data_IF_674450827680
#
_entry.id   IF_674450827680
#
_cell.length_a   1.000
_cell.length_b   1.000
_cell.length_c   1.000
_cell.angle_alpha   90.00
_cell.angle_beta   90.00
_cell.angle_gamma   90.00
#
_symmetry.space_group_name_H-M   'P 1'
#
loop_
_entity.id
_entity.type
_entity.pdbx_description
1 polymer ?
#
# COMPACT_ATOMS: atom_id res chain seq x y z
N UNK A 1 27.16 17.75 35.00
CA UNK A 1 25.96 17.56 34.26
C UNK A 1 24.75 17.77 34.80
N UNK A 2 23.49 19.26 34.17
CA UNK A 2 22.72 19.43 34.65
C UNK A 2 21.51 19.27 33.50
N UNK A 3 20.56 18.73 33.70
CA UNK A 3 19.34 18.01 32.74
C UNK A 3 18.38 18.90 33.45
N UNK A 4 17.53 19.40 33.04
CA UNK A 4 16.18 19.80 33.24
C UNK A 4 14.80 19.11 32.68
N UNK A 5 14.27 17.79 33.90
CA UNK A 5 12.94 17.27 33.59
C UNK A 5 12.17 18.29 33.39
N UNK A 6 11.66 18.24 32.09
CA UNK A 6 10.16 19.06 31.97
C UNK A 6 9.44 17.74 31.60
N UNK A 7 7.96 17.73 32.11
CA UNK A 7 7.42 17.10 31.42
C UNK A 7 5.88 17.78 30.51
N UNK A 8 5.97 17.17 29.65
CA UNK A 8 5.16 18.19 28.60
C UNK A 8 3.89 17.58 28.77
N UNK A 9 2.77 17.90 29.60
CA UNK A 9 1.34 17.60 29.56
C UNK A 9 0.88 17.65 27.83
N UNK A 10 0.55 16.67 27.72
CA UNK A 10 -0.66 16.28 25.96
C UNK A 10 -1.60 17.47 25.87
N UNK A 11 -1.73 17.87 25.25
CA UNK A 11 -2.82 18.87 24.26
C UNK A 11 -3.61 18.28 23.50
N UNK A 12 -4.75 17.97 24.03
CA UNK A 12 -5.51 17.45 23.19
C UNK A 12 -6.59 18.29 21.84
N UNK A 13 -6.15 19.41 21.99
CA UNK A 13 -7.07 20.42 21.33
C UNK A 13 -5.61 20.51 19.70
N UNK A 14 -4.17 20.19 20.29
CA UNK A 14 -3.59 20.72 18.88
C UNK A 14 -3.46 19.24 17.74
N UNK A 15 -4.07 18.14 18.82
CA UNK A 15 -4.56 16.76 17.49
C UNK A 15 -5.49 17.18 16.45
N UNK A 16 -6.43 17.89 16.88
CA UNK A 16 -7.42 18.37 15.70
C UNK A 16 -6.85 19.41 15.23
N UNK A 17 -5.70 20.25 15.14
CA UNK A 17 -5.15 20.90 14.15
C UNK A 17 -4.15 19.90 13.13
N UNK A 18 -3.76 19.40 13.52
CA UNK A 18 -3.14 17.94 12.83
C UNK A 18 -3.71 17.38 11.83
N UNK A 19 -3.52 17.92 10.66
CA UNK A 19 -4.36 16.62 9.65
C UNK A 19 -3.23 15.96 9.22
N UNK A 20 -3.82 14.63 10.10
CA UNK A 20 -2.93 13.75 9.97
C UNK A 20 -3.94 13.18 8.57
N UNK A 21 -2.31 13.54 7.45
CA UNK A 21 -2.17 12.74 6.45
C UNK A 21 -1.28 11.09 6.19
N UNK A 22 -1.80 10.58 7.85
CA UNK A 22 -2.01 9.07 7.67
C UNK A 22 -3.20 8.67 6.82
N UNK A 23 -2.73 7.80 5.44
CA UNK A 23 -3.84 7.28 4.67
C UNK A 23 -4.72 6.80 5.47
N UNK A 24 -5.60 6.96 5.41
CA UNK A 24 -6.91 6.07 5.93
C UNK A 24 -6.65 4.68 5.26
N UNK A 25 -5.76 3.58 5.85
CA UNK A 25 -5.58 2.54 4.95
C UNK A 25 -6.94 1.18 5.48
N UNK A 26 -8.58 1.98 5.81
CA UNK A 26 -9.26 1.77 6.53
C UNK A 26 -10.73 1.91 5.87
N UNK A 27 -10.85 1.91 4.53
CA UNK A 27 -12.18 1.89 4.25
C UNK A 27 -11.65 0.74 3.02
N UNK A 28 -12.67 -0.47 3.72
CA UNK A 28 -13.44 -1.24 3.23
C UNK A 28 -14.66 -1.19 2.48
N UNK A 29 -14.03 -1.57 1.26
CA UNK A 29 -14.98 -1.32 -0.04
C UNK A 29 -14.47 -0.27 -1.34
N UNK A 30 -13.78 0.54 -0.77
CA UNK A 30 -13.40 1.62 -2.41
C UNK A 30 -11.54 1.04 -2.84
N UNK A 31 -11.45 0.24 -3.65
CA UNK A 31 -9.42 0.23 -4.28
C UNK A 31 -9.14 1.76 -4.31
N UNK A 32 -7.72 1.69 -3.52
CA UNK A 32 -6.82 2.54 -3.73
C UNK A 32 -6.56 3.54 -5.23
N UNK A 33 -6.24 4.59 -5.28
CA UNK A 33 -6.21 5.43 -7.17
C UNK A 33 -4.81 4.11 -7.14
N UNK A 34 -3.74 3.60 -6.25
CA UNK A 34 -3.28 2.52 -6.87
C UNK A 34 -3.50 1.79 -6.48
N UNK A 35 -4.04 0.85 -6.21
CA UNK A 35 -4.24 -0.41 -6.40
C UNK A 35 -4.88 -1.15 -7.72
N UNK A 36 -6.27 0.24 -8.01
CA UNK A 36 -6.82 0.53 -9.47
C UNK A 36 -5.72 0.08 -10.92
N UNK A 37 -4.62 0.91 -10.50
CA UNK A 37 -4.02 1.55 -11.56
C UNK A 37 -2.87 0.11 -11.44
N UNK A 38 -2.52 -1.04 -10.66
CA UNK A 38 -1.80 -2.08 -10.59
C UNK A 38 -2.43 -3.30 -11.14
N UNK A 39 -3.95 -3.14 -10.86
CA UNK A 39 -4.75 -4.20 -11.38
C UNK A 39 -4.97 -3.92 -13.06
N UNK A 40 -5.09 -2.95 -13.32
CA UNK A 40 -5.33 -2.39 -15.20
C UNK A 40 -4.24 -2.66 -15.65
N UNK A 41 -2.69 -2.80 -15.20
CA UNK A 41 -1.42 -3.11 -15.13
C UNK A 41 -1.57 -4.57 -15.43
N UNK A 42 -1.42 -5.55 -14.69
CA UNK A 42 -1.75 -6.96 -14.48
C UNK A 42 -2.54 -7.83 -15.28
N UNK A 43 -4.01 -7.17 -15.61
CA UNK A 43 -4.72 -7.40 -16.78
C UNK A 43 -4.15 -7.15 -18.36
N UNK A 44 -3.30 -6.15 -18.61
CA UNK A 44 -2.03 -6.14 -19.49
C UNK A 44 -1.20 -6.98 -19.72
N UNK A 45 -0.52 -7.49 -18.64
CA UNK A 45 0.95 -8.08 -18.25
C UNK A 45 0.80 -8.96 -17.30
N UNK A 46 0.35 -9.82 -17.29
CA UNK A 46 0.32 -10.73 -15.94
C UNK A 46 1.84 -11.22 -15.22
N UNK A 47 2.78 -11.56 -15.77
CA UNK A 47 4.21 -11.27 -15.27
C UNK A 47 5.09 -10.40 -14.58
N UNK A 48 3.94 -9.23 -14.78
CA UNK A 48 5.04 -7.78 -14.78
C UNK A 48 5.42 -7.97 -13.10
N UNK A 49 6.64 -7.35 -12.84
CA UNK A 49 7.45 -7.99 -11.13
C UNK A 49 7.08 -6.49 -10.92
N UNK A 50 7.11 -6.97 -9.25
CA UNK A 50 6.73 -5.37 -8.22
C UNK A 50 7.90 -3.86 -8.64
N UNK A 51 9.16 -4.64 -9.13
CA UNK A 51 9.98 -3.03 -9.34
C UNK A 51 9.42 -2.90 -10.89
N UNK A 52 9.07 -3.30 -11.54
CA UNK A 52 8.65 -2.63 -13.21
C UNK A 52 7.11 -2.13 -12.97
N UNK A 53 6.62 -2.32 -12.25
CA UNK A 53 5.01 -2.00 -11.53
C UNK A 53 5.31 -0.65 -11.13
N UNK A 54 6.45 -0.58 -9.90
CA UNK A 54 7.12 0.64 -9.56
C UNK A 54 7.13 1.62 -10.19
N UNK A 55 8.07 1.48 -10.97
CA UNK A 55 8.58 2.06 -12.29
C UNK A 55 7.64 2.63 -13.01
N UNK A 56 6.28 1.68 -13.65
CA UNK A 56 5.63 2.37 -14.52
C UNK A 56 4.59 2.87 -13.72
N UNK A 57 4.35 3.22 -12.33
CA UNK A 57 3.03 3.82 -11.70
C UNK A 57 3.90 4.70 -10.91
N UNK A 58 5.24 5.13 -10.86
CA UNK A 58 6.13 5.91 -9.76
C UNK A 58 5.67 6.21 -8.41
N UNK A 59 5.98 4.93 -8.00
CA UNK A 59 5.71 4.32 -6.41
C UNK A 59 6.79 3.35 -6.30
N UNK A 60 7.10 3.60 -4.30
CA UNK A 60 7.99 3.16 -3.92
C UNK A 60 7.42 1.57 -4.31
N UNK A 61 8.28 0.56 -4.19
CA UNK A 61 7.92 -1.19 -4.44
C UNK A 61 7.80 -1.31 -3.15
N UNK A 62 7.99 -0.73 -1.52
CA UNK A 62 6.65 -1.08 -0.55
C UNK A 62 5.61 -0.82 -0.74
N UNK A 63 4.95 0.25 -1.62
CA UNK A 63 3.74 0.42 -1.50
C UNK A 63 3.06 -0.28 -2.24
N UNK A 64 3.92 -0.85 -4.03
CA UNK A 64 3.19 -1.93 -4.29
C UNK A 64 3.40 -3.34 -3.44
N UNK A 65 3.90 -3.62 -2.86
CA UNK A 65 3.82 -5.14 -1.78
C UNK A 65 3.19 -4.78 -0.69
N UNK A 66 2.66 -3.12 -0.35
CA UNK A 66 1.35 -3.20 0.25
C UNK A 66 0.31 -3.62 -0.31
N UNK A 67 0.35 -2.71 -1.72
CA UNK A 67 -0.75 -3.24 -2.54
C UNK A 67 -0.95 -4.41 -2.95
N UNK A 68 -0.55 -5.64 -2.86
CA UNK A 68 0.13 -6.46 -3.37
C UNK A 68 -1.10 -7.38 -2.43
N UNK A 69 -0.37 -7.39 -0.94
CA UNK A 69 -1.03 -7.99 0.57
C UNK A 69 -2.43 -7.23 0.56
N UNK A 70 -2.27 -6.46 -0.02
CA UNK A 70 -4.27 -5.53 0.42
C UNK A 70 -5.13 -6.24 -1.07
N UNK A 71 -4.70 -6.35 -2.28
CA UNK A 71 -5.52 -6.93 -3.19
C UNK A 71 -5.53 -8.54 -3.11
N UNK A 72 -4.52 -9.22 -2.75
CA UNK A 72 -4.46 -10.50 -2.16
C UNK A 72 -5.40 -10.96 -1.27
N UNK A 73 -5.89 -10.37 0.10
CA UNK A 73 -6.72 -10.00 1.08
C UNK A 73 -8.00 -9.74 0.54
N UNK A 74 -8.06 -9.09 -0.15
CA UNK A 74 -9.52 -8.98 -0.39
C UNK A 74 -10.31 -9.61 -1.79
N UNK A 75 -9.13 -10.53 -2.28
CA UNK A 75 -9.71 -11.82 -3.12
C UNK A 75 -9.43 -11.32 -4.40
N UNK A 76 -8.82 -10.28 -5.37
CA UNK A 76 -8.84 -9.49 -6.93
C UNK A 76 -7.56 -10.03 -7.00
N UNK A 77 -6.55 -10.80 -6.36
CA UNK A 77 -4.94 -11.09 -7.26
C UNK A 77 -5.08 -12.25 -6.37
N UNK A 78 -4.06 -13.15 -7.19
CA UNK A 78 -3.60 -14.62 -6.76
C UNK A 78 -2.70 -14.98 -7.50
N UNK A 79 -1.64 -15.97 -6.72
CA UNK A 79 -0.14 -15.78 -7.27
C UNK A 79 -0.24 -17.23 -7.47
N UNK A 80 -0.34 -17.40 -8.57
CA UNK A 80 -0.17 -18.90 -9.47
C UNK A 80 1.11 -19.31 -10.07
N UNK A 81 2.01 -20.52 -9.58
CA UNK A 81 3.22 -20.93 -9.73
C UNK A 81 3.87 -20.86 -8.37
N UNK A 82 5.42 -21.20 -9.05
CA UNK A 82 6.39 -21.49 -7.86
C UNK A 82 6.79 -20.38 -7.62
N UNK A 83 7.95 -20.27 -5.94
CA UNK A 83 7.96 -19.48 -5.54
C UNK A 83 9.33 -18.35 -7.05
N UNK A 84 9.78 -19.04 -7.88
CA UNK A 84 10.93 -18.24 -8.70
C UNK A 84 10.07 -17.65 -9.88
N UNK A 85 9.31 -18.37 -10.17
CA UNK A 85 8.48 -18.48 -11.89
C UNK A 85 6.67 -18.32 -11.46
N UNK A 86 6.33 -17.51 -10.66
CA UNK A 86 4.78 -17.18 -10.37
C UNK A 86 4.00 -16.21 -10.69
N UNK A 87 3.28 -16.43 -11.43
CA UNK A 87 2.52 -14.98 -12.16
C UNK A 87 1.30 -15.09 -11.48
N UNK A 88 1.35 -13.56 -11.25
CA UNK A 88 -0.10 -12.86 -10.54
C UNK A 88 -1.35 -13.05 -11.98
N UNK A 89 -2.48 -13.37 -11.06
CA UNK A 89 -3.82 -13.53 -11.79
C UNK A 89 -4.99 -12.68 -11.40
N UNK A 90 -5.61 -11.99 -11.78
CA UNK A 90 -6.57 -11.22 -11.58
C UNK A 90 -7.93 -11.76 -11.74
N UNK A 91 -8.59 -11.91 -10.41
CA UNK A 91 -9.92 -12.86 -10.67
C UNK A 91 -10.98 -12.23 -10.71
N UNK A 92 -10.91 -10.86 -10.70
CA UNK A 92 -11.99 -10.16 -11.12
C UNK A 92 -12.59 -8.66 -11.78
#
# INVERSE_FOLDING_TARGET
>A
ERYIRCTIPFNKDVVSKTKNNYNEAGKEGTLTKTEKKVLKLLVKNSDMMADELADAIGVSERTIQRAYSSLQKNGYLERIGSKKSGKWIVLK
#
